data_IF_206043412220
#
_entry.id   IF_206043412220
#
_cell.length_a   1.000
_cell.length_b   1.000
_cell.length_c   1.000
_cell.angle_alpha   90.00
_cell.angle_beta   90.00
_cell.angle_gamma   90.00
#
_symmetry.space_group_name_H-M   'P 1'
#
loop_
_entity.id
_entity.type
_entity.pdbx_description
1 polymer ?
#
# COMPACT_ATOMS: atom_id res chain seq x y z
N UNK A 1 1.32 -16.95 -6.29
CA UNK A 1 -0.40 -16.50 -5.59
C UNK A 1 -1.77 -17.03 -5.97
N UNK A 2 -2.34 -17.43 -4.69
CA UNK A 2 -3.26 -17.94 -4.73
C UNK A 2 -4.21 -17.00 -5.28
N UNK A 3 -5.13 -17.83 -6.32
CA UNK A 3 -6.38 -17.64 -7.11
C UNK A 3 -7.41 -17.45 -7.40
N UNK A 4 -7.43 -19.06 -6.13
CA UNK A 4 -9.01 -19.20 -5.46
C UNK A 4 -8.96 -20.23 -4.42
N UNK A 5 -9.95 -20.35 -3.62
CA UNK A 5 -10.09 -21.40 -3.16
C UNK A 5 -11.43 -22.37 -2.57
N UNK A 6 -11.69 -23.43 -2.99
CA UNK A 6 -12.84 -24.34 -2.79
C UNK A 6 -13.03 -25.30 -2.29
N UNK A 7 -14.22 -25.25 -0.92
CA UNK A 7 -14.87 -26.02 0.15
C UNK A 7 -15.58 -26.89 -0.68
N UNK A 8 -14.88 -28.51 -0.69
CA UNK A 8 -15.55 -29.89 -1.01
C UNK A 8 -15.99 -30.43 0.62
N UNK A 9 -18.14 -30.34 0.51
CA UNK A 9 -18.28 -31.18 1.67
C UNK A 9 -18.18 -32.59 1.45
N UNK A 10 -18.35 -33.25 0.39
CA UNK A 10 -18.47 -34.73 0.03
C UNK A 10 -16.59 -35.11 0.72
N UNK A 11 -15.96 -34.60 -0.05
CA UNK A 11 -14.49 -34.92 0.56
C UNK A 11 -13.84 -34.43 2.15
N UNK A 12 -14.68 -33.38 2.67
CA UNK A 12 -14.31 -32.93 3.75
C UNK A 12 -12.71 -32.02 3.56
N UNK A 13 -12.61 -31.03 2.45
CA UNK A 13 -11.14 -30.52 2.26
C UNK A 13 -11.59 -29.27 1.10
N UNK A 14 -10.82 -28.68 1.48
CA UNK A 14 -10.36 -26.88 0.42
C UNK A 14 -9.42 -27.75 -0.34
N UNK A 15 -9.94 -26.96 -1.75
CA UNK A 15 -9.20 -27.18 -3.17
C UNK A 15 -8.62 -25.99 -3.08
N UNK A 16 -7.19 -25.69 -3.54
CA UNK A 16 -6.77 -24.13 -3.49
C UNK A 16 -6.18 -24.08 -4.52
N UNK A 17 -6.12 -23.17 -5.71
CA UNK A 17 -5.39 -23.22 -6.95
C UNK A 17 -4.28 -22.02 -6.95
N UNK A 18 -3.17 -22.38 -7.06
CA UNK A 18 -1.86 -21.28 -6.50
C UNK A 18 -1.51 -21.63 -8.04
N UNK A 19 -1.21 -19.70 -8.39
CA UNK A 19 0.26 -19.67 -9.14
C UNK A 19 1.06 -19.10 -9.01
N UNK A 20 2.19 -20.49 -9.32
CA UNK A 20 3.34 -20.40 -9.09
C UNK A 20 4.33 -19.01 -9.34
N UNK A 21 5.05 -18.46 -8.46
CA UNK A 21 5.97 -17.33 -9.44
C UNK A 21 7.04 -17.72 -10.18
N UNK A 22 7.69 -18.54 -9.91
CA UNK A 22 8.85 -18.91 -10.52
C UNK A 22 8.61 -19.51 -11.77
N UNK A 23 7.25 -19.84 -11.95
CA UNK A 23 7.26 -20.99 -13.43
C UNK A 23 5.95 -20.19 -13.99
N UNK A 24 5.38 -19.42 -14.15
CA UNK A 24 3.64 -19.27 -13.83
C UNK A 24 2.52 -20.65 -13.73
N UNK A 25 2.67 -21.55 -13.67
CA UNK A 25 1.72 -22.08 -13.55
C UNK A 25 0.95 -22.33 -12.54
N UNK A 26 -0.35 -22.97 -12.72
CA UNK A 26 -1.13 -23.19 -11.80
C UNK A 26 -0.92 -24.53 -11.19
N UNK A 27 -0.81 -24.77 -9.81
CA UNK A 27 -1.19 -26.17 -9.59
C UNK A 27 -2.06 -25.94 -8.14
N UNK A 28 -2.70 -27.22 -8.08
CA UNK A 28 -3.66 -27.59 -7.10
C UNK A 28 -3.25 -28.03 -6.18
N UNK A 29 -3.58 -27.65 -5.11
CA UNK A 29 -3.46 -27.95 -3.27
C UNK A 29 -4.49 -28.29 -3.10
N UNK A 30 -4.64 -29.40 -2.02
CA UNK A 30 -5.71 -29.75 -1.08
C UNK A 30 -5.35 -29.97 0.77
N UNK A 31 -6.33 -29.32 1.57
CA UNK A 31 -5.87 -28.96 2.82
C UNK A 31 -7.37 -29.12 3.43
N UNK A 32 -7.23 -29.88 4.52
CA UNK A 32 -7.97 -29.73 5.70
C UNK A 32 -8.85 -28.71 6.61
N UNK A 33 -7.64 -27.62 6.23
CA UNK A 33 -8.09 -26.56 7.16
C UNK A 33 -6.79 -25.54 5.79
N UNK A 34 -7.56 -24.05 6.25
CA UNK A 34 -7.20 -23.08 5.31
C UNK A 34 -7.32 -21.62 6.58
N UNK A 35 -5.54 -21.22 6.32
CA UNK A 35 -6.08 -20.26 7.55
C UNK A 35 -5.40 -18.83 6.97
N UNK A 36 -5.96 -17.51 6.58
CA UNK A 36 -5.88 -16.42 5.72
C UNK A 36 -5.45 -15.17 6.00
N UNK A 37 -3.79 -15.51 5.80
CA UNK A 37 -3.18 -14.21 6.83
C UNK A 37 -2.62 -13.16 5.36
N UNK A 38 -3.53 -12.87 5.06
CA UNK A 38 -3.42 -12.28 3.47
C UNK A 38 -3.34 -10.81 3.63
N UNK A 39 -3.53 -10.30 4.72
CA UNK A 39 -3.53 -8.97 5.12
C UNK A 39 -4.72 -8.11 4.43
N UNK A 40 -4.92 -6.60 4.65
CA UNK A 40 -6.02 -6.26 4.42
C UNK A 40 -6.00 -5.17 3.28
N UNK A 41 -4.95 -4.93 2.26
CA UNK A 41 -4.33 -4.15 1.72
C UNK A 41 -4.34 -4.78 0.75
N UNK A 42 -5.05 -4.12 -0.58
CA UNK A 42 -4.72 -4.79 -1.99
C UNK A 42 -3.39 -4.30 -2.21
N UNK A 43 -2.31 -5.43 -2.90
CA UNK A 43 -1.08 -5.21 -2.61
C UNK A 43 -0.40 -4.88 -4.39
N UNK A 44 -1.41 -5.42 -4.71
CA UNK A 44 -1.20 -5.31 -6.32
C UNK A 44 -1.65 -3.69 -7.15
N UNK A 45 -2.35 -2.78 -6.24
CA UNK A 45 -3.10 -1.44 -6.71
C UNK A 45 -3.65 -1.07 -5.40
N UNK A 46 -2.56 0.30 -5.01
CA UNK A 46 -3.01 1.05 -4.01
C UNK A 46 -4.54 2.00 -4.49
N UNK A 47 -5.63 2.56 -3.65
CA UNK A 47 -6.49 3.34 -4.45
C UNK A 47 -6.07 4.68 -4.67
N UNK A 48 -5.80 4.70 -5.97
CA UNK A 48 -4.92 6.10 -6.56
C UNK A 48 -6.57 7.03 -7.04
N UNK A 49 -7.30 8.41 -6.41
CA UNK A 49 -8.12 8.89 -6.76
C UNK A 49 -8.03 9.20 -8.03
N UNK A 50 -9.18 9.47 -9.05
CA UNK A 50 -8.40 10.19 -10.57
C UNK A 50 -9.02 11.79 -10.23
N UNK A 51 -7.75 12.39 -10.83
CA UNK A 51 -8.03 13.81 -10.59
C UNK A 51 -8.11 14.03 -12.40
N UNK A 52 -8.78 14.65 -12.55
CA UNK A 52 -9.09 15.67 -13.95
C UNK A 52 -8.25 16.19 -14.53
N UNK A 53 -7.41 15.89 -15.73
CA UNK A 53 -6.04 17.13 -16.45
C UNK A 53 -4.59 16.10 -15.77
N UNK A 54 -4.73 15.10 -14.83
CA UNK A 54 -3.70 14.33 -14.17
C UNK A 54 -2.45 14.24 -15.66
N UNK A 55 -2.71 13.84 -16.68
CA UNK A 55 -1.87 13.78 -17.54
C UNK A 55 -1.45 15.24 -17.86
N UNK A 56 -1.75 16.32 -17.63
CA UNK A 56 -1.13 17.91 -17.85
C UNK A 56 0.08 18.13 -16.83
N UNK A 57 -0.19 17.09 -15.73
CA UNK A 57 1.82 17.60 -14.90
C UNK A 57 2.60 16.65 -15.03
N UNK A 58 3.28 17.75 -15.54
CA UNK A 58 4.72 17.91 -15.53
C UNK A 58 5.73 16.99 -14.69
N UNK A 59 5.17 16.72 -13.32
CA UNK A 59 6.09 16.23 -12.23
C UNK A 59 5.45 14.67 -12.11
N UNK A 60 6.35 14.42 -11.24
CA UNK A 60 6.58 12.71 -10.73
C UNK A 60 5.23 12.57 -9.55
N UNK A 61 4.39 11.77 -9.93
CA UNK A 61 2.85 11.07 -9.42
C UNK A 61 3.62 9.78 -8.55
N UNK A 62 3.42 10.00 -7.26
CA UNK A 62 4.07 8.74 -6.84
C UNK A 62 3.08 8.09 -5.86
N UNK A 63 2.67 7.14 -5.90
CA UNK A 63 1.61 6.52 -4.72
C UNK A 63 2.20 6.02 -3.52
N UNK A 64 1.92 5.99 -2.20
CA UNK A 64 3.25 5.41 -1.57
C UNK A 64 3.17 4.18 -1.12
N UNK A 65 2.73 3.52 -1.23
CA UNK A 65 2.57 1.76 -1.66
C UNK A 65 3.90 1.14 -2.74
N UNK A 66 4.01 1.98 -3.61
CA UNK A 66 4.56 1.71 -4.52
C UNK A 66 6.05 2.51 -4.75
N UNK A 67 6.89 3.34 -3.80
CA UNK A 67 7.58 4.02 -3.34
C UNK A 67 8.81 4.13 -4.09
N UNK A 68 9.10 4.62 -5.04
CA UNK A 68 10.47 4.73 -6.06
C UNK A 68 11.89 4.22 -4.85
N UNK A 69 12.81 3.89 -5.60
CA UNK A 69 13.87 3.68 -4.39
C UNK A 69 14.87 4.97 -4.58
N UNK A 70 14.45 5.95 -6.20
CA UNK A 70 15.27 6.36 -6.52
C UNK A 70 14.55 7.75 -6.58
N UNK A 71 14.02 8.11 -5.95
CA UNK A 71 12.95 8.98 -6.01
C UNK A 71 13.27 10.25 -4.95
N UNK A 72 14.73 11.42 -5.42
CA UNK A 72 14.91 12.53 -4.59
C UNK A 72 14.05 14.12 -4.43
N UNK A 73 13.88 13.72 -3.62
CA UNK A 73 12.57 15.36 -2.94
C UNK A 73 13.38 16.37 -2.48
N UNK A 74 14.53 16.47 -2.56
CA UNK A 74 15.71 17.31 -2.02
C UNK A 74 15.65 19.03 -3.22
N UNK A 75 15.31 19.94 -2.23
CA UNK A 75 15.10 20.97 -2.85
C UNK A 75 13.75 21.22 -3.26
N UNK A 76 12.94 20.02 -3.64
CA UNK A 76 11.52 20.21 -4.49
C UNK A 76 10.71 21.27 -3.94
N UNK A 77 9.33 20.93 -4.52
CA UNK A 77 8.22 21.40 -3.98
C UNK A 77 7.00 20.28 -3.93
N UNK A 78 7.26 20.08 -3.15
CA UNK A 78 5.84 18.43 -3.01
C UNK A 78 4.87 18.73 -2.07
N UNK A 79 3.76 18.25 -2.82
CA UNK A 79 2.08 17.91 -2.67
C UNK A 79 2.23 16.52 -2.01
N UNK A 80 1.91 16.30 -0.42
CA UNK A 80 1.16 15.20 0.01
C UNK A 80 -0.22 15.35 -0.06
N UNK A 81 -1.12 13.90 -0.72
CA UNK A 81 -2.23 14.15 -1.15
C UNK A 81 -3.02 12.85 0.24
N UNK A 82 -3.85 13.76 1.11
CA UNK A 82 -4.13 12.71 2.10
C UNK A 82 -3.73 13.49 3.34
N UNK A 83 -4.61 12.67 4.53
CA UNK A 83 -4.16 13.17 5.66
C UNK A 83 -4.44 11.64 6.67
N UNK A 84 -3.88 10.72 6.37
CA UNK A 84 -4.10 9.67 7.33
C UNK A 84 -2.85 9.08 7.94
N UNK A 85 -2.61 7.87 8.74
CA UNK A 85 -1.12 7.58 9.04
C UNK A 85 0.16 7.86 8.29
N UNK A 86 0.06 7.22 7.10
CA UNK A 86 1.10 7.57 5.87
C UNK A 86 1.19 8.93 5.66
N UNK A 87 0.03 10.14 5.55
CA UNK A 87 1.12 11.23 5.43
C UNK A 87 1.38 12.21 6.44
N UNK A 88 0.96 11.17 7.74
CA UNK A 88 1.37 11.44 9.27
C UNK A 88 3.09 10.92 9.41
N UNK A 89 3.66 10.48 9.01
CA UNK A 89 5.02 9.88 8.86
C UNK A 89 5.91 10.22 7.72
N UNK A 90 5.18 10.37 6.84
CA UNK A 90 5.86 11.02 5.34
C UNK A 90 6.09 12.32 5.78
N UNK A 91 5.14 13.35 6.08
CA UNK A 91 5.52 14.95 5.52
C UNK A 91 6.50 14.71 6.48
N UNK A 92 6.63 14.75 8.00
CA UNK A 92 8.12 15.23 8.62
C UNK A 92 9.21 14.73 7.87
N UNK A 93 9.37 13.35 7.85
CA UNK A 93 10.25 12.81 6.46
C UNK A 93 11.26 13.97 5.26
N UNK A 94 10.06 14.08 4.64
CA UNK A 94 10.05 15.10 3.73
C UNK A 94 10.45 16.44 4.17
N UNK A 95 10.02 16.80 4.84
CA UNK A 95 10.37 18.12 5.45
C UNK A 95 11.43 18.71 5.64
N UNK A 96 12.13 17.47 5.78
CA UNK A 96 13.67 17.80 6.37
C UNK A 96 14.53 18.29 5.12
N UNK A 97 14.07 17.45 3.76
CA UNK A 97 15.04 17.64 2.46
C UNK A 97 14.57 18.43 1.61
N UNK A 98 12.59 18.43 1.57
CA UNK A 98 12.10 19.30 0.67
C UNK A 98 12.39 20.62 0.81
N UNK A 99 12.42 21.27 -0.46
CA UNK A 99 12.47 22.90 -0.83
C UNK A 99 10.77 23.55 0.37
N UNK A 100 10.16 22.41 0.06
CA UNK A 100 8.80 23.04 0.39
C UNK A 100 7.86 21.78 0.51
N UNK A 101 6.96 21.49 1.03
CA UNK A 101 5.80 20.41 1.22
C UNK A 101 4.43 21.15 1.83
N UNK A 102 3.29 20.64 1.10
CA UNK A 102 1.88 21.36 1.33
C UNK A 102 1.24 19.74 1.60
N UNK A 103 0.52 19.63 2.50
CA UNK A 103 -0.55 18.62 2.36
C UNK A 103 -1.97 18.87 1.95
N UNK A 104 -2.44 18.56 1.16
CA UNK A 104 -3.57 18.54 0.42
C UNK A 104 -4.58 17.70 1.43
N UNK A 105 -5.61 18.55 2.15
CA UNK A 105 -6.37 17.02 3.27
C UNK A 105 -7.42 17.62 3.18
N UNK A 106 -8.40 16.33 2.94
CA UNK A 106 -9.65 16.53 2.69
C UNK A 106 -10.82 16.70 3.72
N UNK A 107 -9.67 15.60 4.97
CA UNK A 107 -10.53 15.94 6.12
C UNK A 107 -9.72 15.47 7.15
N UNK A 108 -9.55 16.64 8.40
CA UNK A 108 -8.35 16.10 9.50
C UNK A 108 -8.49 15.10 9.87
N UNK A 109 -7.00 14.64 10.48
CA UNK A 109 -6.76 13.49 11.40
C UNK A 109 -6.92 14.04 12.69
N UNK A 110 -6.96 13.39 13.92
CA UNK A 110 -6.57 14.31 15.00
C UNK A 110 -5.09 13.62 15.02
N UNK A 111 -3.81 14.42 15.60
CA UNK A 111 -2.76 14.11 15.98
C UNK A 111 -2.47 14.03 17.51
N UNK A 112 -1.98 13.02 18.17
CA UNK A 112 -1.95 12.94 19.04
C UNK A 112 -0.03 12.70 19.34
N UNK A 113 0.60 13.47 20.50
CA UNK A 113 1.92 12.92 20.43
C UNK A 113 2.01 11.40 21.14
N UNK A 114 3.07 10.71 20.64
CA UNK A 114 3.00 9.75 20.79
C UNK A 114 4.58 9.49 20.93
N UNK A 115 5.12 8.67 21.90
CA UNK A 115 6.94 8.86 22.38
C UNK A 115 7.71 7.83 21.45
N UNK A 116 8.83 8.25 21.17
CA UNK A 116 9.61 7.87 19.95
C UNK A 116 10.46 6.52 20.72
N UNK A 117 10.29 6.36 22.09
CA UNK A 117 10.76 4.38 22.57
C UNK A 117 9.19 4.94 23.34
N UNK A 118 9.48 3.21 23.29
CA UNK A 118 8.87 2.39 24.13
C UNK A 118 9.07 2.41 25.64
N UNK A 119 8.17 2.61 26.57
CA UNK A 119 8.48 2.76 28.47
C UNK A 119 8.87 2.23 28.94
N UNK A 120 9.14 0.54 28.45
CA UNK A 120 9.44 -0.39 28.47
C UNK A 120 11.23 -0.85 27.99
#
# INVERSE_FOLDING_TARGET
RVRGAAWSTAEARWTVEIERADTGETVSMTANWLFCAGGYYRYDEGFTPRFEGRERFAGQIVHPQHWPEDLDCAGKKVVVIGSGATAVTLIPALADTAGHVTMLQRSPTYILPVASQDVI
#
